data_IF_171217147927
#
_entry.id   IF_171217147927
#
_cell.length_a   1.000
_cell.length_b   1.000
_cell.length_c   1.000
_cell.angle_alpha   90.00
_cell.angle_beta   90.00
_cell.angle_gamma   90.00
#
_symmetry.space_group_name_H-M   'P 1'
#
loop_
_entity.id
_entity.type
_entity.pdbx_description
1 polymer ?
#
# COMPACT_ATOMS: atom_id res chain seq x y z
N UNK A 1 -23.07 -12.05 12.35
CA UNK A 1 -23.22 -11.06 11.50
C UNK A 1 -22.48 -10.27 12.52
N UNK A 2 -21.05 -9.82 12.31
CA UNK A 2 -20.40 -9.04 13.09
C UNK A 2 -19.59 -7.66 11.79
N UNK A 3 -20.32 -7.57 10.93
CA UNK A 3 -20.08 -6.39 9.99
C UNK A 3 -21.22 -6.31 9.43
N UNK A 4 -21.00 -4.77 8.97
CA UNK A 4 -22.03 -4.66 7.69
C UNK A 4 -21.86 -3.46 6.42
N UNK A 5 -22.28 -3.57 5.60
CA UNK A 5 -22.19 -2.91 4.40
C UNK A 5 -22.83 -1.14 3.99
N UNK A 6 -22.37 -0.41 4.18
CA UNK A 6 -22.95 1.29 4.08
C UNK A 6 -22.54 1.59 2.99
N UNK A 7 -23.64 1.72 1.75
CA UNK A 7 -23.60 2.49 0.76
C UNK A 7 -23.26 3.80 0.90
N UNK A 8 -21.86 4.85 0.27
CA UNK A 8 -22.11 5.95 -0.36
C UNK A 8 -21.95 6.16 -1.49
N UNK A 9 -22.18 7.64 -1.90
CA UNK A 9 -21.62 8.04 -3.43
C UNK A 9 -20.94 7.55 -3.82
N UNK A 10 -19.59 7.72 -3.23
CA UNK A 10 -17.60 7.84 -3.61
C UNK A 10 -17.34 5.88 -3.90
N UNK A 11 -17.66 5.19 -2.49
CA UNK A 11 -17.48 3.82 -2.40
C UNK A 11 -17.99 3.14 -1.49
N UNK A 12 -18.56 2.23 -0.93
CA UNK A 12 -19.21 1.66 -0.01
C UNK A 12 -18.64 1.90 1.27
N UNK A 13 -19.09 1.09 2.48
CA UNK A 13 -17.89 1.03 3.61
C UNK A 13 -18.60 -0.50 4.16
N UNK A 14 -17.27 -1.04 4.53
CA UNK A 14 -17.76 -2.54 5.68
C UNK A 14 -17.20 -2.36 6.62
N UNK A 15 -18.34 -1.86 7.89
CA UNK A 15 -17.78 -1.68 8.99
C UNK A 15 -17.69 -3.40 9.73
N UNK A 16 -16.39 -3.23 10.19
CA UNK A 16 -16.38 -4.37 11.62
C UNK A 16 -16.56 -4.40 12.68
N UNK A 17 -17.48 -4.77 13.04
CA UNK A 17 -17.72 -4.62 14.76
C UNK A 17 -16.45 -5.01 15.85
N UNK A 18 -16.13 -3.76 16.71
CA UNK A 18 -14.63 -4.02 16.96
C UNK A 18 -13.77 -4.61 16.45
N UNK A 19 -13.76 -4.38 15.24
CA UNK A 19 -12.57 -4.66 13.83
C UNK A 19 -12.74 -3.35 13.18
N UNK A 20 -11.69 -4.20 11.99
CA UNK A 20 -11.37 -2.72 11.10
C UNK A 20 -12.34 -1.87 10.30
N UNK A 21 -12.73 -0.83 10.16
CA UNK A 21 -13.34 -0.23 8.50
C UNK A 21 -12.44 -0.17 7.66
N UNK A 22 -13.10 -1.00 6.71
CA UNK A 22 -12.63 -1.22 5.42
C UNK A 22 -13.65 -0.13 4.13
N UNK A 23 -12.82 0.79 3.27
CA UNK A 23 -13.55 1.36 2.27
C UNK A 23 -13.31 0.17 1.20
N UNK A 24 -14.96 0.50 0.31
CA UNK A 24 -14.78 -1.09 -0.62
C UNK A 24 -15.54 -0.45 -2.29
N UNK A 25 -14.74 -0.70 -2.58
CA UNK A 25 -15.28 0.06 -4.23
C UNK A 25 -16.07 -1.68 -5.05
N UNK A 26 -16.85 -2.12 -5.43
CA UNK A 26 -18.15 -2.83 -6.01
C UNK A 26 -17.34 -2.58 -7.86
N UNK A 27 -16.86 -2.02 -8.12
CA UNK A 27 -16.43 -1.56 -9.36
C UNK A 27 -15.15 -2.67 -9.71
N UNK A 28 -14.45 -2.97 -8.97
CA UNK A 28 -12.97 -3.25 -9.38
C UNK A 28 -13.19 -5.03 -9.21
N UNK A 29 -14.37 -5.72 -9.19
CA UNK A 29 -14.42 -6.94 -9.26
C UNK A 29 -13.72 -7.78 -7.52
N UNK A 30 -13.48 -7.01 -6.85
CA UNK A 30 -13.11 -7.56 -5.32
C UNK A 30 -13.94 -7.80 -4.90
N UNK A 31 -14.35 -9.39 -4.16
CA UNK A 31 -15.07 -10.06 -3.63
C UNK A 31 -15.21 -9.50 -2.57
N UNK A 32 -16.14 -9.43 -1.38
CA UNK A 32 -16.27 -9.53 -0.01
C UNK A 32 -15.93 -10.92 0.39
N UNK A 33 -14.89 -11.40 1.00
CA UNK A 33 -15.03 -12.84 1.62
C UNK A 33 -15.60 -12.62 3.47
N UNK A 34 -16.31 -13.29 3.75
CA UNK A 34 -16.82 -13.50 5.02
C UNK A 34 -16.24 -14.80 5.93
N UNK A 35 -15.51 -14.58 6.68
CA UNK A 35 -14.92 -15.34 7.66
C UNK A 35 -15.27 -15.00 9.37
N UNK A 36 -15.21 -16.14 10.20
CA UNK A 36 -15.78 -15.97 11.70
C UNK A 36 -16.64 -14.92 11.97
N UNK A 37 -17.36 -14.21 10.88
CA UNK A 37 -18.62 -13.20 11.24
C UNK A 37 -17.70 -11.79 10.96
N UNK A 38 -16.56 -11.80 10.72
CA UNK A 38 -15.95 -10.48 10.03
C UNK A 38 -15.84 -10.87 8.90
N UNK A 39 -16.00 -9.57 7.64
CA UNK A 39 -15.75 -9.18 6.28
C UNK A 39 -13.95 -8.78 6.12
N UNK A 40 -13.66 -9.27 5.22
CA UNK A 40 -12.21 -9.21 4.20
C UNK A 40 -12.71 -8.83 2.55
N UNK A 41 -11.55 -7.99 2.18
CA UNK A 41 -11.96 -8.08 0.82
C UNK A 41 -11.16 -9.21 0.34
N UNK A 42 -11.21 -9.67 -1.05
CA UNK A 42 -10.68 -10.26 -2.17
C UNK A 42 -9.44 -9.54 -2.79
N UNK A 43 -8.67 -9.47 -2.34
CA UNK A 43 -8.17 -8.27 -2.94
C UNK A 43 -6.95 -9.03 -4.53
N UNK A 44 -6.96 -10.29 -4.31
CA UNK A 44 -5.96 -11.08 -5.47
C UNK A 44 -6.82 -11.51 -5.95
N UNK A 45 -8.43 -11.77 -5.88
CA UNK A 45 -9.44 -12.66 -6.77
C UNK A 45 -9.30 -14.25 -6.51
N UNK A 46 -9.04 -14.36 -5.41
CA UNK A 46 -8.35 -15.74 -5.59
C UNK A 46 -9.85 -16.64 -4.97
N UNK A 47 -10.89 -15.94 -4.25
CA UNK A 47 -11.99 -16.37 -3.74
C UNK A 47 -11.74 -16.88 -2.34
N UNK A 48 -10.78 -17.20 -1.75
CA UNK A 48 -9.73 -17.44 -0.51
C UNK A 48 -9.13 -15.95 0.68
N UNK A 49 -9.59 -16.27 1.92
CA UNK A 49 -9.05 -15.52 2.71
C UNK A 49 -7.50 -15.90 2.75
N UNK A 50 -6.58 -15.19 2.26
CA UNK A 50 -5.33 -15.08 2.16
C UNK A 50 -5.05 -14.33 3.31
N UNK A 51 -3.40 -14.82 4.08
CA UNK A 51 -2.83 -14.25 4.95
C UNK A 51 -3.00 -12.86 4.58
N UNK A 52 -2.17 -12.28 3.66
CA UNK A 52 -1.86 -10.71 3.35
C UNK A 52 -3.34 -9.74 3.21
N UNK A 53 -4.45 -10.42 3.36
CA UNK A 53 -5.59 -9.95 3.26
C UNK A 53 -6.51 -9.87 4.39
N UNK A 54 -5.86 -10.54 5.86
CA UNK A 54 -6.48 -10.60 6.82
C UNK A 54 -6.63 -9.79 7.64
N UNK A 55 -6.52 -8.37 8.02
CA UNK A 55 -6.11 -7.52 8.81
C UNK A 55 -6.10 -7.97 10.23
N UNK A 56 -6.33 -9.29 10.75
CA UNK A 56 -6.46 -9.73 12.27
C UNK A 56 -4.78 -10.35 12.58
N UNK A 57 -4.51 -10.34 11.27
CA UNK A 57 -2.77 -11.26 11.11
C UNK A 57 -1.91 -10.13 11.41
N UNK A 58 -0.67 -10.42 12.35
CA UNK A 58 0.23 -9.47 12.49
C UNK A 58 0.97 -8.97 11.38
N UNK A 59 1.58 -7.77 11.43
CA UNK A 59 1.58 -7.50 10.19
C UNK A 59 3.27 -8.02 9.50
N UNK A 60 4.37 -9.15 10.05
CA UNK A 60 4.86 -10.06 9.75
C UNK A 60 4.44 -11.08 9.01
N UNK A 61 3.53 -11.63 9.33
CA UNK A 61 3.25 -13.02 8.98
C UNK A 61 2.37 -12.45 7.36
N UNK A 62 1.23 -11.03 7.35
CA UNK A 62 1.04 -10.69 5.79
C UNK A 62 2.16 -10.33 5.15
N UNK A 63 3.35 -9.66 5.36
CA UNK A 63 4.39 -9.62 4.13
C UNK A 63 4.72 -10.30 3.94
N UNK A 64 5.43 -11.32 4.90
CA UNK A 64 5.66 -12.62 4.57
C UNK A 64 4.50 -13.67 3.47
N UNK A 65 3.40 -13.39 3.62
CA UNK A 65 2.60 -14.02 2.53
C UNK A 65 2.59 -13.17 1.28
N UNK A 66 2.94 -12.26 1.17
CA UNK A 66 2.60 -11.31 0.23
C UNK A 66 4.28 -10.95 -0.96
N UNK A 67 4.93 -11.26 -0.08
CA UNK A 67 6.17 -11.53 -0.24
C UNK A 67 6.31 -12.86 -1.47
N UNK A 68 5.75 -13.99 -1.14
CA UNK A 68 6.20 -14.76 -1.21
C UNK A 68 4.78 -15.35 -2.81
N UNK A 69 3.62 -14.80 -2.35
CA UNK A 69 2.85 -15.00 -3.27
C UNK A 69 3.08 -13.83 -4.77
N UNK A 70 3.87 -12.57 -4.37
CA UNK A 70 3.80 -11.85 -5.34
C UNK A 70 4.81 -12.10 -6.28
N UNK A 71 6.22 -13.06 -5.23
CA UNK A 71 7.24 -13.32 -5.70
C UNK A 71 8.21 -11.57 -5.70
N UNK A 72 7.90 -11.22 -4.38
CA UNK A 72 8.97 -9.57 -4.28
C UNK A 72 10.06 -9.95 -2.78
N UNK A 73 11.13 -9.40 -3.08
CA UNK A 73 12.00 -9.19 -2.33
C UNK A 73 12.53 -7.81 -2.65
N UNK A 74 13.42 -6.91 -1.06
CA UNK A 74 14.23 -5.88 -1.24
C UNK A 74 15.36 -5.85 -1.10
N UNK A 75 15.97 -4.91 -1.64
CA UNK A 75 17.42 -4.74 -1.43
C UNK A 75 17.63 -3.18 -1.29
N UNK A 76 17.71 -2.75 -0.34
CA UNK A 76 17.94 -1.42 0.21
C UNK A 76 16.60 -0.46 -1.01
N UNK A 77 16.68 0.87 -1.32
CA UNK A 77 16.18 1.55 -1.93
C UNK A 77 15.45 0.68 -3.44
N UNK A 78 15.54 -0.86 -3.58
CA UNK A 78 14.73 -1.07 -4.41
C UNK A 78 13.81 -2.30 -4.13
N UNK A 79 12.70 -2.45 -5.10
CA UNK A 79 11.67 -3.21 -4.79
C UNK A 79 12.03 -4.53 -6.23
N UNK A 80 11.79 -4.95 -6.03
CA UNK A 80 12.01 -6.46 -6.63
C UNK A 80 11.09 -7.45 -7.05
N UNK A 81 10.82 -7.55 -7.92
CA UNK A 81 8.94 -8.88 -8.75
C UNK A 81 9.65 -9.50 -9.79
N UNK A 82 9.38 -10.52 -9.64
CA UNK A 82 9.46 -11.59 -10.91
C UNK A 82 10.07 -10.91 -11.99
N UNK A 83 9.77 -9.91 -12.32
CA UNK A 83 9.41 -9.82 -13.98
C UNK A 83 10.10 -7.96 -14.03
N UNK A 84 10.76 -7.61 -13.39
CA UNK A 84 11.30 -6.23 -13.28
C UNK A 84 11.74 -5.51 -11.95
N UNK A 85 12.00 -4.49 -11.80
CA UNK A 85 12.73 -3.92 -10.69
C UNK A 85 11.89 -2.41 -10.20
N UNK A 86 11.98 -1.80 -9.21
CA UNK A 86 11.59 -0.30 -8.81
C UNK A 86 12.57 0.23 -7.85
N UNK A 87 13.26 1.19 -8.54
CA UNK A 87 14.25 1.93 -7.81
C UNK A 87 13.48 3.12 -6.96
N UNK A 88 13.13 3.22 -5.71
CA UNK A 88 12.79 4.20 -4.62
C UNK A 88 13.85 5.38 -4.92
N UNK A 89 13.32 6.92 -5.40
CA UNK A 89 13.91 7.93 -4.99
C UNK A 89 14.45 7.70 -3.55
N UNK A 90 16.09 8.33 -3.19
CA UNK A 90 16.49 8.23 -1.87
C UNK A 90 15.91 9.10 -0.96
N UNK A 91 15.22 10.43 -1.51
CA UNK A 91 14.95 11.37 -0.84
C UNK A 91 13.39 10.40 -0.12
N UNK A 92 12.70 9.81 -1.02
CA UNK A 92 10.93 9.39 -0.89
C UNK A 92 11.54 7.93 0.02
N UNK A 93 12.42 7.30 -0.22
CA UNK A 93 13.03 6.35 0.63
C UNK A 93 13.25 6.77 2.03
N UNK A 94 13.78 7.40 2.03
CA UNK A 94 14.18 8.33 3.61
C UNK A 94 12.81 8.21 3.84
N UNK A 95 12.10 9.28 3.66
CA UNK A 95 10.38 9.58 4.27
C UNK A 95 9.70 8.21 4.60
N UNK A 96 9.50 7.15 3.48
CA UNK A 96 9.24 6.09 3.56
C UNK A 96 9.63 5.21 5.24
N UNK A 97 10.99 5.40 5.30
CA UNK A 97 11.57 5.03 5.98
C UNK A 97 11.12 5.32 7.57
N UNK A 98 11.53 6.61 7.63
CA UNK A 98 10.86 7.38 8.49
C UNK A 98 9.38 7.48 9.41
N UNK A 99 8.52 7.38 8.56
CA UNK A 99 7.07 7.13 8.80
C UNK A 99 6.68 5.57 8.92
N UNK A 100 7.36 5.03 8.07
CA UNK A 100 7.14 3.38 8.49
C UNK A 100 7.42 2.73 9.57
N UNK A 101 8.80 3.21 10.05
CA UNK A 101 9.57 2.96 11.36
C UNK A 101 8.59 3.18 12.38
N UNK A 102 7.67 4.14 12.27
CA UNK A 102 6.53 4.80 13.58
C UNK A 102 5.02 3.88 13.45
N UNK A 103 4.63 4.21 12.09
CA UNK A 103 3.44 3.03 11.56
C UNK A 103 3.64 1.81 12.07
N UNK A 104 4.98 1.23 11.73
CA UNK A 104 5.27 -0.26 12.19
C UNK A 104 4.99 -0.74 13.74
N UNK A 105 5.53 0.36 14.13
CA UNK A 105 5.37 0.46 15.77
C UNK A 105 4.09 0.66 16.61
N UNK A 106 3.40 1.23 15.91
CA UNK A 106 1.92 1.27 16.70
C UNK A 106 1.26 -0.19 16.40
N UNK A 107 1.50 -0.77 15.43
CA UNK A 107 1.00 -1.80 14.89
C UNK A 107 2.04 -3.95 15.94
N UNK A 108 3.07 -3.19 16.24
CA UNK A 108 3.86 -3.96 17.04
C UNK A 108 3.64 -4.26 18.28
N UNK A 109 2.36 -4.17 18.98
CA UNK A 109 2.14 -3.67 20.30
C UNK A 109 2.28 -5.23 21.52
N UNK A 110 2.97 -6.39 20.70
CA UNK A 110 3.62 -7.56 21.31
C UNK A 110 4.79 -8.21 20.60
N UNK A 111 5.17 -7.73 19.37
CA UNK A 111 6.23 -8.35 18.39
C UNK A 111 7.34 -8.96 18.88
N UNK A 112 7.92 -9.80 18.41
CA UNK A 112 9.41 -10.63 19.07
C UNK A 112 10.40 -9.94 18.06
N UNK A 113 11.55 -9.72 18.38
CA UNK A 113 12.96 -8.69 17.84
C UNK A 113 13.13 -9.23 16.38
N UNK A 114 12.80 -10.69 16.17
CA UNK A 114 12.78 -11.25 14.77
C UNK A 114 11.51 -10.93 14.02
N UNK A 115 10.35 -10.71 14.16
CA UNK A 115 9.44 -9.78 13.46
C UNK A 115 10.00 -8.21 13.21
N UNK A 116 10.36 -7.75 14.09
CA UNK A 116 10.77 -6.38 13.95
C UNK A 116 12.34 -6.48 12.73
N UNK A 117 12.94 -7.65 12.91
CA UNK A 117 14.15 -7.43 12.40
C UNK A 117 14.14 -7.67 10.49
N UNK A 118 12.61 -8.73 10.49
CA UNK A 118 12.08 -9.37 9.26
C UNK A 118 11.44 -7.50 8.65
N UNK A 119 11.06 -7.31 9.01
CA UNK A 119 10.38 -5.85 8.85
C UNK A 119 11.58 -4.35 8.40
N UNK A 120 12.30 -4.49 9.27
CA UNK A 120 12.91 -3.46 8.84
C UNK A 120 13.90 -4.10 7.56
N UNK A 121 14.15 -5.18 7.46
CA UNK A 121 14.39 -6.02 5.91
C UNK A 121 13.42 -5.20 4.72
N UNK A 122 12.40 -5.45 5.02
CA UNK A 122 11.22 -5.48 4.00
C UNK A 122 9.99 -3.97 4.12
N UNK A 123 10.81 -3.34 4.45
CA UNK A 123 10.08 -1.74 5.05
C UNK A 123 9.08 -1.30 4.00
N UNK A 124 9.72 -1.20 2.64
CA UNK A 124 8.72 -0.70 1.57
C UNK A 124 7.61 -1.80 1.36
N UNK A 125 8.02 -3.44 1.35
CA UNK A 125 6.67 -4.22 1.31
C UNK A 125 5.57 -3.99 2.55
N UNK A 126 6.64 -3.55 3.46
CA UNK A 126 5.57 -3.57 4.82
C UNK A 126 4.25 -2.49 4.74
N UNK A 127 5.22 -1.09 3.89
CA UNK A 127 4.43 0.03 3.56
C UNK A 127 3.97 -0.17 2.85
N UNK A 128 3.77 -0.38 1.79
CA UNK A 128 2.95 -0.80 0.75
C UNK A 128 1.59 -1.30 0.66
N UNK A 129 1.88 -2.45 1.98
CA UNK A 129 1.03 -3.51 2.56
C UNK A 129 0.27 -2.55 3.07
N UNK A 130 1.03 -1.79 4.18
CA UNK A 130 -0.16 -0.58 5.42
C UNK A 130 -0.54 0.57 4.12
N UNK A 131 -0.37 0.70 3.20
CA UNK A 131 -0.70 1.46 2.17
C UNK A 131 -2.32 1.23 1.53
N UNK A 132 -2.44 -0.39 1.30
CA UNK A 132 -3.71 -0.82 0.96
C UNK A 132 -4.75 -0.93 2.25
N UNK A 133 -3.68 -0.74 3.22
CA UNK A 133 -4.46 -0.73 4.60
C UNK A 133 -4.91 0.18 4.96
N UNK A 134 -4.23 1.44 5.33
CA UNK A 134 -4.75 2.71 5.07
C UNK A 134 -6.19 3.37 4.76
N UNK A 135 -7.32 3.21 5.32
CA UNK A 135 -8.56 3.26 4.90
C UNK A 135 -8.87 4.80 5.47
N UNK A 136 -8.45 5.62 4.03
CA UNK A 136 -8.06 7.19 4.40
C UNK A 136 -9.32 7.61 3.91
N UNK A 137 -10.67 6.94 3.74
CA UNK A 137 -12.55 7.21 3.39
C UNK A 137 -11.80 7.64 1.70
N UNK A 138 -11.38 7.49 1.39
CA UNK A 138 -11.10 7.86 -0.05
C UNK A 138 -11.65 6.56 -1.34
N UNK A 139 -11.81 5.22 -0.58
CA UNK A 139 -11.97 3.98 -2.25
C UNK A 139 -11.17 3.78 -2.79
N UNK A 140 -10.21 4.70 -2.85
CA UNK A 140 -8.37 4.71 -4.28
C UNK A 140 -7.63 3.85 -3.64
N UNK A 141 -7.82 3.08 -2.72
CA UNK A 141 -6.97 1.92 -1.97
C UNK A 141 -6.76 0.91 -2.80
N UNK A 142 -8.08 -0.12 -3.28
CA UNK A 142 -8.50 -0.97 -4.11
C UNK A 142 -8.03 -0.52 -5.40
N UNK A 143 -8.06 0.87 -5.79
CA UNK A 143 -7.30 0.68 -7.61
C UNK A 143 -5.86 0.56 -7.52
N UNK A 144 -5.28 1.22 -6.36
CA UNK A 144 -3.56 1.54 -6.13
C UNK A 144 -3.14 0.03 -6.03
N UNK A 145 -3.88 -0.84 -5.02
CA UNK A 145 -3.28 -2.39 -5.13
C UNK A 145 -3.67 -3.21 -6.19
N UNK A 146 -4.59 -2.76 -7.20
CA UNK A 146 -5.11 -4.09 -8.25
C UNK A 146 -4.23 -3.56 -9.39
N UNK A 147 -3.59 -1.59 -9.44
CA UNK A 147 -2.66 -1.32 -10.25
C UNK A 147 -1.11 -1.97 -9.99
N UNK A 148 -1.23 -1.84 -9.24
CA UNK A 148 0.29 -2.78 -8.26
C UNK A 148 0.55 -3.96 -9.07
N UNK A 149 -0.88 -4.79 -8.67
CA UNK A 149 -0.76 -6.48 -8.30
C UNK A 149 -0.70 -6.20 -10.18
N UNK A 150 -1.42 -6.15 -10.97
CA UNK A 150 -1.43 -6.46 -12.72
C UNK A 150 -0.24 -5.75 -13.50
N UNK A 151 0.13 -4.58 -12.72
CA UNK A 151 1.64 -4.16 -13.49
C UNK A 151 2.42 -4.94 -12.75
N UNK A 152 2.68 -5.98 -12.03
CA UNK A 152 3.98 -6.75 -11.98
C UNK A 152 3.58 -7.66 -12.58
N UNK A 153 2.54 -8.13 -12.36
CA UNK A 153 2.14 -9.57 -13.40
C UNK A 153 2.28 -9.05 -14.90
N UNK A 154 2.40 -8.12 -15.59
CA UNK A 154 2.08 -7.41 -17.27
C UNK A 154 3.97 -7.03 -17.20
N UNK A 155 4.71 -7.23 -15.82
CA UNK A 155 6.29 -6.15 -16.26
C UNK A 155 6.13 -5.02 -16.57
N UNK A 156 4.95 -3.86 -16.07
CA UNK A 156 4.97 -2.85 -16.46
C UNK A 156 5.09 -2.04 -15.09
N UNK A 157 5.43 -2.08 -13.89
CA UNK A 157 4.91 -1.38 -13.05
C UNK A 157 6.48 -0.44 -12.46
N UNK A 158 7.65 -0.94 -13.19
CA UNK A 158 8.75 -0.13 -13.37
C UNK A 158 8.51 1.29 -13.98
N UNK A 159 7.94 1.32 -15.31
CA UNK A 159 7.55 1.74 -16.37
C UNK A 159 6.25 3.02 -15.98
N UNK A 160 5.42 2.00 -15.27
CA UNK A 160 4.62 3.27 -14.76
C UNK A 160 5.04 4.23 -13.51
N UNK A 161 5.70 3.50 -12.36
CA UNK A 161 6.09 4.40 -11.65
C UNK A 161 6.91 5.64 -11.83
N UNK A 162 8.22 4.94 -12.75
CA UNK A 162 9.04 5.98 -13.31
C UNK A 162 8.24 7.22 -14.32
N UNK A 163 8.02 6.87 -14.90
CA UNK A 163 6.22 7.76 -15.87
C UNK A 163 5.78 8.85 -14.38
N UNK A 164 5.30 8.32 -13.63
CA UNK A 164 4.42 8.93 -12.46
C UNK A 164 6.06 10.06 -11.92
N UNK A 165 7.22 9.64 -11.01
CA UNK A 165 7.64 10.01 -10.16
C UNK A 165 8.40 11.31 -11.37
N UNK A 166 8.75 11.29 -12.61
CA UNK A 166 9.49 12.06 -13.93
C UNK A 166 8.52 13.00 -13.56
N UNK A 167 7.11 13.03 -13.81
CA UNK A 167 5.84 13.45 -13.94
C UNK A 167 6.16 14.54 -12.61
N UNK A 168 5.76 14.04 -11.55
CA UNK A 168 6.18 14.87 -10.42
C UNK A 168 7.44 15.66 -10.19
N UNK A 169 8.10 15.53 -10.48
CA UNK A 169 9.46 16.25 -10.08
C UNK A 169 9.77 17.23 -11.31
N UNK A 170 9.18 16.76 -12.23
CA UNK A 170 9.17 17.91 -13.63
C UNK A 170 7.83 19.05 -12.82
N UNK A 171 6.85 18.65 -12.33
CA UNK A 171 6.03 19.27 -12.13
C UNK A 171 6.62 20.60 -10.75
N UNK A 172 7.45 19.72 -9.77
CA UNK A 172 7.38 20.43 -8.52
C UNK A 172 9.12 21.35 -9.06
N UNK A 173 10.20 20.93 -9.73
CA UNK A 173 10.69 21.57 -10.30
C UNK A 173 10.54 23.14 -11.29
N UNK A 174 9.42 23.16 -11.75
CA UNK A 174 9.14 23.98 -12.47
C UNK A 174 8.31 25.25 -10.98
N UNK A 175 7.80 24.71 -10.28
CA UNK A 175 7.08 25.28 -9.11
C UNK A 175 8.10 26.64 -8.70
N UNK A 176 9.34 25.73 -8.87
CA UNK A 176 10.74 26.45 -7.67
C UNK A 176 11.24 27.68 -9.14
N UNK A 177 11.21 27.58 -10.32
CA UNK A 177 11.68 28.75 -11.26
C UNK A 177 10.34 29.35 -11.24
N UNK A 178 8.93 29.35 -11.51
CA UNK A 178 7.75 30.04 -10.99
C UNK A 178 8.09 30.85 -9.89
N UNK A 179 9.01 30.51 -8.68
CA UNK A 179 8.89 31.34 -7.09
C UNK A 179 10.32 32.27 -7.68
N UNK A 180 10.98 31.95 -7.89
CA UNK A 180 12.23 32.76 -8.35
C UNK A 180 11.93 33.90 -9.35
N UNK A 181 11.18 33.36 -10.41
CA UNK A 181 10.64 34.60 -11.45
C UNK A 181 9.87 35.66 -10.74
N UNK A 182 9.21 35.59 -9.83
CA UNK A 182 8.18 36.52 -9.49
C UNK A 182 9.17 36.82 -8.25
N UNK A 183 10.12 36.64 -7.42
CA UNK A 183 10.79 37.28 -6.39
C UNK A 183 11.61 38.22 -7.15
N UNK A 184 12.34 37.87 -8.27
CA UNK A 184 13.16 38.83 -9.20
C UNK A 184 12.34 39.88 -9.91
N UNK A 185 11.15 40.23 -9.74
CA UNK A 185 10.49 41.21 -10.21
C UNK A 185 10.05 42.67 -9.66
N UNK A 186 10.57 42.22 -8.36
CA UNK A 186 10.26 43.57 -7.49
C UNK A 186 11.27 44.43 -7.19
N UNK A 187 11.31 46.26 -8.04
CA UNK A 187 12.07 46.92 -7.85
C UNK A 187 13.17 47.67 -6.60
#
# INVERSE_FOLDING_TARGET
>A
MKWKLTHKHEHDIIENEGGKTLSYNPNLGIQIIEQDGFAFKDLNQSGELEPFEDWRLPLTKRVMDFTNRFVLWQEEDQLFYRKGRIAIPKEVYAEIRQHGEETMQLHNGDMVEEDLEYLKKNDLIAVLLLMFDNDRNTGKEDYLLQLIIHSMELGVLENIMYSIWEAVRKFLQNRDLQQFSMISTLP
#
